data_IF_571946196884
#
_entry.id   IF_571946196884
#
_cell.length_a   1.000
_cell.length_b   1.000
_cell.length_c   1.000
_cell.angle_alpha   90.00
_cell.angle_beta   90.00
_cell.angle_gamma   90.00
#
_symmetry.space_group_name_H-M   'P 1'
#
loop_
_entity.id
_entity.type
_entity.pdbx_description
1 polymer ?
#
# COMPACT_ATOMS: atom_id res chain seq x y z
N UNK A 1 3.89 -8.60 18.16
CA UNK A 1 4.80 -9.57 16.87
C UNK A 1 3.22 -9.56 16.01
N UNK A 2 3.32 -9.38 14.69
CA UNK A 2 2.14 -9.77 13.80
C UNK A 2 1.72 -10.87 13.65
N UNK A 3 0.49 -11.22 13.84
CA UNK A 3 0.17 -12.70 13.58
C UNK A 3 0.08 -13.23 11.88
N UNK A 4 0.35 -14.18 11.57
CA UNK A 4 0.10 -14.31 9.85
C UNK A 4 -0.60 -15.76 9.75
N UNK A 5 -1.29 -15.91 8.87
CA UNK A 5 -2.22 -16.61 8.29
C UNK A 5 -1.52 -17.50 6.91
N UNK A 6 -1.72 -19.01 6.65
CA UNK A 6 -1.70 -19.28 5.44
C UNK A 6 -2.60 -19.28 4.39
N UNK A 7 -2.65 -18.53 3.01
CA UNK A 7 -3.43 -18.51 1.99
C UNK A 7 -2.94 -19.10 0.85
N UNK A 8 -3.20 -20.60 1.14
CA UNK A 8 -2.19 -21.56 0.33
C UNK A 8 -1.69 -22.16 1.07
N UNK A 9 0.11 -22.44 0.38
CA UNK A 9 1.47 -22.40 0.41
C UNK A 9 2.20 -20.61 1.19
N UNK A 10 1.51 -19.74 1.18
CA UNK A 10 2.05 -18.24 1.50
C UNK A 10 1.85 -18.16 2.64
N UNK A 11 2.56 -17.41 3.68
CA UNK A 11 2.33 -16.73 4.87
C UNK A 11 1.83 -15.65 4.44
N UNK A 12 0.85 -15.12 4.89
CA UNK A 12 0.40 -14.02 5.03
C UNK A 12 0.16 -12.76 6.11
N UNK A 13 0.47 -11.99 6.76
CA UNK A 13 -0.27 -10.83 7.61
C UNK A 13 -1.69 -10.95 7.85
N UNK A 14 -1.92 -11.33 8.97
CA UNK A 14 -3.55 -11.01 9.32
C UNK A 14 -4.50 -9.79 9.04
N UNK A 15 -3.49 -8.79 8.67
CA UNK A 15 -4.01 -7.43 8.39
C UNK A 15 -3.23 -7.35 6.83
N UNK A 16 -3.87 -6.87 6.45
CA UNK A 16 -3.49 -6.56 4.82
C UNK A 16 -3.56 -5.22 3.99
N UNK A 17 -2.49 -4.61 3.79
CA UNK A 17 -2.09 -3.13 3.75
C UNK A 17 -3.33 -2.91 2.36
N UNK A 18 -4.48 -2.15 2.59
CA UNK A 18 -4.70 -1.39 1.06
C UNK A 18 -4.44 -0.37 0.45
N UNK A 19 -4.26 -0.13 -0.70
CA UNK A 19 -3.88 1.24 -1.54
C UNK A 19 -5.04 1.77 -2.09
N UNK A 20 -5.94 1.98 -2.03
CA UNK A 20 -6.94 2.66 -2.38
C UNK A 20 -6.89 3.75 -2.24
N UNK A 21 -6.50 4.48 -0.90
CA UNK A 21 -6.69 6.04 -1.22
C UNK A 21 -5.27 6.85 -1.46
N UNK A 22 -4.20 5.57 -1.73
CA UNK A 22 -3.26 6.30 -2.53
C UNK A 22 -3.53 5.92 -4.16
N UNK A 23 -4.17 6.25 -4.86
CA UNK A 23 -4.62 6.47 -5.91
C UNK A 23 -5.88 7.08 -5.78
N UNK A 24 -6.53 7.88 -4.69
CA UNK A 24 -7.67 8.43 -4.49
C UNK A 24 -8.78 7.99 -4.71
N UNK A 25 -9.55 6.95 -4.50
CA UNK A 25 -10.57 5.90 -4.46
C UNK A 25 -10.51 6.04 -3.14
N UNK A 26 -11.46 7.23 -2.94
CA UNK A 26 -12.20 7.44 -1.40
C UNK A 26 -13.19 7.02 -1.33
N UNK A 27 -14.37 6.69 -2.55
CA UNK A 27 -15.68 6.29 -2.27
C UNK A 27 -16.87 7.55 -1.55
N UNK A 28 -16.37 8.20 -0.59
CA UNK A 28 -17.20 9.63 -0.98
C UNK A 28 -17.33 10.58 -1.63
N UNK A 29 -16.27 11.03 -2.72
CA UNK A 29 -16.60 12.43 -3.89
C UNK A 29 -15.33 12.63 -4.33
N UNK A 30 -15.74 13.45 -5.39
CA UNK A 30 -14.29 14.27 -6.21
C UNK A 30 -13.68 15.12 -5.47
N UNK A 31 -13.95 15.90 -4.05
CA UNK A 31 -13.03 16.67 -3.12
C UNK A 31 -12.01 16.02 -2.42
N UNK A 32 -12.65 14.15 -1.87
CA UNK A 32 -11.81 13.34 -1.12
C UNK A 32 -10.99 12.92 -2.07
N UNK A 33 -10.90 12.57 -3.03
CA UNK A 33 -10.37 11.55 -4.18
C UNK A 33 -9.02 12.55 -4.29
N UNK A 34 -9.52 13.89 -4.67
CA UNK A 34 -8.44 14.72 -4.79
C UNK A 34 -7.68 15.26 -3.47
N UNK A 35 -8.37 15.17 -2.24
CA UNK A 35 -7.20 15.17 -0.73
C UNK A 35 -6.54 13.90 -1.21
N UNK A 36 -6.99 12.96 -1.27
CA UNK A 36 -6.29 12.02 -1.09
C UNK A 36 -5.11 11.81 -1.68
N UNK A 37 -5.17 11.86 -3.39
CA UNK A 37 -4.00 12.20 -4.22
C UNK A 37 -2.92 12.90 -3.70
N UNK A 38 -3.44 14.17 -3.50
CA UNK A 38 -2.82 15.39 -2.91
C UNK A 38 -1.73 14.84 -1.69
N UNK A 39 -2.76 13.80 -0.45
CA UNK A 39 -1.86 13.57 0.32
C UNK A 39 -0.93 12.26 0.54
N UNK A 40 -1.02 11.55 -0.56
CA UNK A 40 -0.52 10.14 -1.03
C UNK A 40 0.98 10.80 -2.06
N UNK A 41 1.71 11.31 -1.68
CA UNK A 41 2.48 11.19 -2.61
C UNK A 41 3.60 10.18 -2.63
N UNK A 42 3.99 9.91 -3.61
CA UNK A 42 5.58 8.81 -3.84
C UNK A 42 5.92 8.56 -2.91
N UNK A 43 6.84 9.34 -2.41
CA UNK A 43 7.36 9.73 -1.03
C UNK A 43 6.22 9.24 0.44
N UNK A 44 5.47 9.62 0.51
CA UNK A 44 3.96 9.00 1.29
C UNK A 44 3.85 7.50 1.58
N UNK A 45 3.61 7.16 0.17
CA UNK A 45 2.79 6.08 -0.51
C UNK A 45 4.23 4.97 -0.06
N UNK A 46 5.51 4.92 -0.19
CA UNK A 46 6.69 4.18 0.28
C UNK A 46 7.33 4.56 1.83
N UNK A 47 6.62 5.45 2.29
CA UNK A 47 6.81 5.98 3.98
C UNK A 47 5.80 4.77 4.39
N UNK A 48 4.65 5.09 4.21
CA UNK A 48 3.56 4.00 4.57
C UNK A 48 3.90 2.32 4.48
N UNK A 49 4.41 2.34 3.33
CA UNK A 49 4.88 1.44 3.24
C UNK A 49 5.73 0.21 3.95
N UNK A 50 6.93 1.21 4.10
CA UNK A 50 7.66 1.32 4.74
C UNK A 50 7.47 0.61 6.81
N UNK A 51 6.55 1.60 7.31
CA UNK A 51 5.70 1.42 8.46
C UNK A 51 5.33 0.55 8.56
N UNK A 52 4.41 -0.07 7.43
CA UNK A 52 3.79 -1.27 7.52
C UNK A 52 4.54 -2.85 7.55
N UNK A 53 5.47 -2.22 6.70
CA UNK A 53 7.05 -3.45 6.98
C UNK A 53 7.51 -3.69 8.21
N UNK A 54 7.79 -2.60 8.74
CA UNK A 54 8.65 -2.76 10.25
C UNK A 54 7.21 -3.02 11.42
N UNK A 55 6.35 -2.57 11.36
CA UNK A 55 5.00 -3.52 12.16
C UNK A 55 5.12 -5.17 11.81
N UNK A 56 5.34 -5.79 10.52
CA UNK A 56 5.48 -6.85 10.51
C UNK A 56 4.63 -7.23 9.53
N UNK A 57 3.86 -6.28 9.16
CA UNK A 57 3.00 -6.09 7.39
C UNK A 57 3.44 -7.25 6.25
N UNK A 58 3.11 -8.00 5.70
CA UNK A 58 4.01 -8.63 4.41
C UNK A 58 2.99 -8.76 3.35
N UNK A 59 2.01 -7.93 3.43
CA UNK A 59 0.67 -8.34 2.24
C UNK A 59 0.15 -7.05 1.93
N UNK A 60 0.13 -6.48 0.58
CA UNK A 60 -0.33 -5.57 0.06
C UNK A 60 -1.33 -5.50 -0.84
N UNK A 61 -2.52 -5.28 -1.22
CA UNK A 61 -3.46 -5.21 -1.97
C UNK A 61 -3.76 -3.94 -2.51
N UNK A 62 -3.02 -4.29 -3.86
CA UNK A 62 -2.72 -2.79 -5.18
C UNK A 62 -2.95 -2.97 -6.49
N UNK A 63 -3.50 -2.01 -7.19
CA UNK A 63 -3.51 -2.05 -8.43
C UNK A 63 -2.60 -1.91 -9.38
N UNK A 64 -2.65 -2.54 -10.50
CA UNK A 64 -1.43 -3.19 -11.01
C UNK A 64 -1.80 -1.77 -12.44
N UNK A 65 -1.88 -0.75 -12.21
CA UNK A 65 -1.52 0.85 -13.02
C UNK A 65 0.02 1.02 -13.10
N UNK A 66 0.09 1.45 -13.98
CA UNK A 66 1.68 1.87 -14.29
C UNK A 66 1.89 3.20 -13.36
N UNK A 67 1.40 3.54 -12.42
CA UNK A 67 2.02 4.75 -10.99
C UNK A 67 1.97 3.81 -10.09
N UNK A 68 1.38 2.83 -9.89
CA UNK A 68 1.85 1.62 -8.28
C UNK A 68 2.35 0.92 -8.90
N UNK A 69 2.70 -0.03 -10.06
CA UNK A 69 3.67 -0.43 -10.19
C UNK A 69 5.09 0.26 -10.37
N UNK A 70 5.28 2.18 -11.10
CA UNK A 70 6.70 2.39 -10.87
C UNK A 70 6.83 2.50 -9.44
N UNK A 71 5.75 2.91 -8.39
CA UNK A 71 6.24 3.29 -7.06
C UNK A 71 6.45 1.69 -6.41
N UNK A 72 6.36 0.83 -6.77
CA UNK A 72 6.83 -0.51 -6.42
C UNK A 72 7.87 -0.81 -6.54
N UNK A 73 8.27 -0.33 -7.92
CA UNK A 73 9.58 -0.76 -8.54
C UNK A 73 10.75 0.29 -7.16
N UNK A 74 10.34 1.62 -7.50
CA UNK A 74 10.86 2.13 -6.81
C UNK A 74 11.15 2.38 -5.61
N UNK A 75 10.37 1.52 -4.65
CA UNK A 75 10.77 1.04 -3.42
C UNK A 75 10.84 -0.22 -3.30
N UNK A 76 11.02 -1.05 -3.94
CA UNK A 76 12.01 -2.19 -3.71
C UNK A 76 13.12 -2.38 -4.08
N UNK A 77 13.71 -0.98 -4.76
CA UNK A 77 15.14 -1.02 -5.00
C UNK A 77 15.77 0.02 -4.10
N UNK A 78 14.73 0.66 -3.07
CA UNK A 78 15.16 1.25 -2.25
C UNK A 78 15.84 0.57 -0.73
N UNK A 79 15.80 -0.82 -0.70
CA UNK A 79 15.54 -2.23 0.32
C UNK A 79 14.57 -1.55 0.84
#
# INVERSE_FOLDING_TARGET
MMKTIKLGPIPVSQFILGSNPFSGFSHQGTAMDDAMRRHFTTETIKATLREAAALGVNTLIARTDFHMIRVLLEYWDQG
#
